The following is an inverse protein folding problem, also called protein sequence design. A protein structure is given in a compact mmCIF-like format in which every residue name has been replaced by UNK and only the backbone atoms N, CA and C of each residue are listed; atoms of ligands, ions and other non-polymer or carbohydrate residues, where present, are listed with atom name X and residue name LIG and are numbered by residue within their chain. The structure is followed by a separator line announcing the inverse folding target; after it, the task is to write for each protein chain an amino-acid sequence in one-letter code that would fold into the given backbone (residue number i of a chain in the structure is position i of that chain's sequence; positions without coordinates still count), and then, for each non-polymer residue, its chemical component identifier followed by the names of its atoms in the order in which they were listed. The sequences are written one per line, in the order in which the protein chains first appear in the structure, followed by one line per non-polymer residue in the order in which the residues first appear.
data_IF_467818962562
#
_entry.id   IF_467818962562
#
_cell.length_a   1.000
_cell.length_b   1.000
_cell.length_c   1.000
_cell.angle_alpha   90.00
_cell.angle_beta   90.00
_cell.angle_gamma   90.00
#
_symmetry.space_group_name_H-M   'P 1'
#
loop_
_entity.id
_entity.type
_entity.pdbx_description
1 polymer ?
#
# COMPACT_ATOMS: atom_id res chain seq x y z
N UNK A 1 6.77 -9.22 4.82
CA UNK A 1 6.14 -9.42 6.20
C UNK A 1 5.55 -7.74 6.34
N UNK A 2 4.70 -7.94 6.56
CA UNK A 2 3.69 -6.93 7.18
C UNK A 2 3.32 -6.94 8.71
N UNK A 3 3.27 -5.55 9.18
CA UNK A 3 2.94 -6.07 10.33
C UNK A 3 1.84 -5.11 11.20
N UNK A 4 0.75 -5.43 11.61
CA UNK A 4 -0.24 -5.16 11.96
C UNK A 4 -0.44 -4.71 13.67
N UNK A 5 -1.29 -3.81 14.46
CA UNK A 5 -1.11 -3.30 15.52
C UNK A 5 -1.20 -4.19 16.70
N UNK A 6 -2.32 -5.45 16.03
CA UNK A 6 -2.98 -6.29 17.14
C UNK A 6 -3.94 -5.80 18.48
N UNK A 7 -4.91 -6.50 18.46
CA UNK A 7 -5.34 -6.19 19.31
C UNK A 7 -5.06 -6.01 20.90
N UNK A 8 -3.99 -7.14 21.03
CA UNK A 8 -3.22 -7.61 22.29
C UNK A 8 -1.94 -6.08 22.67
N UNK A 9 -2.08 -5.31 21.72
CA UNK A 9 -0.55 -4.12 22.09
C UNK A 9 0.77 -4.55 21.34
N UNK A 10 0.88 -5.61 21.18
CA UNK A 10 1.83 -6.10 20.34
C UNK A 10 1.92 -6.22 18.93
N UNK A 11 2.73 -5.88 18.27
CA UNK A 11 2.97 -5.50 16.53
C UNK A 11 2.60 -7.36 16.07
N UNK A 12 1.67 -7.40 15.53
CA UNK A 12 1.82 -9.14 14.89
C UNK A 12 2.08 -8.98 13.56
N UNK A 13 3.37 -9.96 13.19
CA UNK A 13 3.95 -9.78 11.72
C UNK A 13 2.66 -10.97 11.40
N UNK A 14 2.64 -10.64 9.92
CA UNK A 14 1.02 -11.12 8.93
C UNK A 14 2.03 -11.54 7.82
N UNK A 15 2.18 -12.91 8.11
CA UNK A 15 3.10 -13.88 6.94
C UNK A 15 1.82 -14.06 5.45
N UNK A 16 2.58 -13.45 4.53
CA UNK A 16 2.27 -13.60 3.12
C UNK A 16 2.91 -14.20 2.14
N UNK A 17 2.45 -14.95 1.53
CA UNK A 17 3.06 -15.49 0.71
C UNK A 17 2.80 -15.16 -0.91
N UNK A 18 3.78 -15.09 -1.88
CA UNK A 18 3.77 -14.66 -3.10
C UNK A 18 2.13 -15.02 -3.85
N UNK A 19 1.22 -15.85 -3.33
CA UNK A 19 0.38 -16.39 -3.68
C UNK A 19 -0.74 -15.33 -3.47
N UNK A 20 -0.86 -14.80 -2.11
CA UNK A 20 -1.81 -14.24 -1.49
C UNK A 20 -1.81 -12.69 -2.35
N UNK A 21 -0.36 -12.27 -2.70
CA UNK A 21 -0.52 -10.66 -3.26
C UNK A 21 -0.75 -10.92 -4.62
N UNK A 22 -0.46 -11.66 -5.31
CA UNK A 22 -1.00 -11.89 -6.65
C UNK A 22 -2.83 -12.46 -6.71
N UNK A 23 -2.44 -13.19 -5.76
CA UNK A 23 -4.62 -12.77 -5.50
C UNK A 23 -5.09 -11.33 -5.15
N UNK A 24 -4.60 -10.69 -4.45
CA UNK A 24 -5.19 -9.48 -4.58
C UNK A 24 -4.66 -8.37 -5.92
N UNK A 25 -3.59 -8.61 -6.67
CA UNK A 25 -3.43 -7.79 -8.02
C UNK A 25 -4.81 -8.14 -8.96
N UNK A 26 -4.93 -9.71 -8.99
CA UNK A 26 -5.97 -10.20 -10.30
C UNK A 26 -7.59 -9.67 -9.57
N UNK A 27 -7.60 -9.03 -8.37
CA UNK A 27 -9.02 -8.92 -7.88
C UNK A 27 -8.82 -7.11 -8.37
N UNK A 28 -7.51 -6.61 -8.28
CA UNK A 28 -7.91 -5.24 -8.62
C UNK A 28 -7.88 -5.29 -10.58
N UNK A 29 -7.24 -5.74 -11.08
CA UNK A 29 -7.57 -6.03 -12.54
C UNK A 29 -9.28 -6.65 -12.38
N UNK A 30 -10.07 -7.83 -12.26
CA UNK A 30 -11.17 -8.09 -12.32
C UNK A 30 -12.43 -6.73 -11.63
N UNK A 31 -12.08 -5.85 -10.46
CA UNK A 31 -12.74 -5.00 -10.73
C UNK A 31 -12.71 -3.67 -12.17
N UNK A 32 -11.84 -3.58 -12.87
CA UNK A 32 -12.10 -2.91 -14.26
C UNK A 32 -12.61 -1.32 -13.67
N UNK A 33 -11.85 -1.11 -12.73
CA UNK A 33 -11.58 0.31 -12.12
C UNK A 33 -10.62 1.10 -12.62
N UNK A 34 -9.65 0.82 -13.50
CA UNK A 34 -8.39 1.63 -14.54
C UNK A 34 -8.81 1.58 -15.31
N UNK A 35 -8.35 2.98 -16.09
CA UNK A 35 -8.32 3.49 -17.56
C UNK A 35 -7.36 2.70 -18.28
N UNK A 36 -7.09 2.31 -19.66
CA UNK A 36 -6.23 1.44 -20.36
C UNK A 36 -5.16 2.11 -20.64
N UNK A 37 -5.12 4.02 -19.64
CA UNK A 37 -3.63 4.64 -19.71
C UNK A 37 -3.48 5.01 -18.57
N UNK A 38 -3.64 4.02 -17.40
CA UNK A 38 -3.81 5.00 -16.02
C UNK A 38 -2.34 4.92 -16.01
N UNK A 39 -2.47 6.21 -14.56
CA UNK A 39 -0.74 6.67 -14.05
C UNK A 39 -1.41 6.95 -12.46
N UNK A 40 -0.56 6.05 -11.61
CA UNK A 40 -1.22 5.51 -10.25
C UNK A 40 -0.54 7.28 -9.47
N UNK A 41 -0.91 7.26 -8.34
CA UNK A 41 -0.70 8.56 -7.26
C UNK A 41 -0.15 7.46 -6.16
N UNK A 42 0.60 7.16 -5.83
CA UNK A 42 1.10 6.76 -4.69
C UNK A 42 1.74 7.84 -3.52
N UNK A 43 0.64 7.75 -2.65
CA UNK A 43 0.17 8.73 -1.83
C UNK A 43 0.71 8.28 0.05
N UNK A 44 0.90 6.44 -0.66
CA UNK A 44 0.94 6.01 0.94
C UNK A 44 2.16 4.74 0.96
N UNK A 45 2.62 4.97 2.18
CA UNK A 45 4.10 4.28 2.58
C UNK A 45 3.79 2.75 1.90
N UNK A 46 4.71 2.47 1.40
CA UNK A 46 5.40 0.96 1.05
C UNK A 46 5.14 0.09 2.17
N UNK A 47 5.40 0.60 3.43
CA UNK A 47 5.62 -0.57 4.38
C UNK A 47 4.08 -0.99 4.88
N UNK A 48 3.06 -0.02 4.28
CA UNK A 48 1.55 -0.04 4.86
C UNK A 48 1.15 -1.30 3.48
N UNK A 49 0.02 -2.09 3.84
CA UNK A 49 -0.44 -3.40 2.76
C UNK A 49 -0.67 -2.87 1.58
N UNK A 50 -1.63 -1.26 1.33
CA UNK A 50 -1.65 -0.94 0.26
C UNK A 50 -1.28 -0.34 -0.31
N UNK A 51 -0.14 0.48 -0.15
CA UNK A 51 1.26 0.73 -0.44
C UNK A 51 1.82 0.15 -1.05
N UNK A 52 2.07 -1.06 -0.20
CA UNK A 52 2.81 -2.39 -0.88
C UNK A 52 2.40 -2.67 -2.09
N UNK A 53 1.16 -3.36 -1.75
CA UNK A 53 0.53 -4.06 -3.32
C UNK A 53 -0.19 -3.11 -3.99
N UNK A 54 -0.88 -1.78 -4.19
CA UNK A 54 -1.12 -1.13 -5.18
C UNK A 54 0.03 0.22 -5.57
N UNK A 55 0.70 0.19 -4.24
CA UNK A 55 2.00 1.48 -4.75
C UNK A 55 3.51 0.98 -5.57
N UNK A 56 3.47 -0.26 -5.11
CA UNK A 56 4.65 -1.27 -5.41
C UNK A 56 4.92 -2.18 -6.29
N UNK A 57 3.89 -3.16 -5.65
CA UNK A 57 3.59 -4.77 -6.66
C UNK A 57 2.82 -4.10 -8.15
N UNK A 58 1.74 -3.61 -8.27
CA UNK A 58 0.90 -3.66 -9.13
C UNK A 58 1.83 -3.15 -10.18
N UNK A 59 2.44 -1.68 -10.28
CA UNK A 59 2.89 -1.37 -11.39
C UNK A 59 4.24 -2.03 -11.17
N UNK A 60 4.53 -2.68 -10.95
CA UNK A 60 5.94 -3.54 -11.49
C UNK A 60 5.46 -4.54 -12.24
N UNK A 61 3.90 -5.25 -11.95
CA UNK A 61 3.89 -6.55 -12.57
C UNK A 61 2.78 -6.38 -13.42
N UNK A 62 2.53 -5.25 -13.83
CA UNK A 62 1.37 -3.99 -14.87
C UNK A 62 2.04 -3.07 -15.38
N UNK A 63 2.12 -3.13 -16.46
CA UNK A 63 2.94 -1.81 -17.09
C UNK A 63 2.01 -0.31 -17.43
N UNK A 64 1.98 -0.09 -16.38
CA UNK A 64 1.28 1.03 -15.37
C UNK A 64 1.99 2.29 -15.04
N UNK A 65 1.57 3.59 -15.04
CA UNK A 65 2.90 4.58 -14.89
C UNK A 65 3.08 4.69 -13.02
N UNK A 66 3.48 5.08 -12.52
CA UNK A 66 3.57 5.08 -10.76
C UNK A 66 4.01 6.45 -10.64
N UNK A 67 3.24 7.69 -9.90
CA UNK A 67 3.92 8.98 -9.60
C UNK A 67 3.76 9.04 -8.00
N UNK A 68 4.91 8.83 -7.30
CA UNK A 68 4.76 9.06 -5.78
C UNK A 68 4.90 10.00 -5.55
N UNK A 69 4.04 10.87 -4.36
CA UNK A 69 4.14 11.90 -3.53
C UNK A 69 5.03 11.98 -2.60
N UNK A 70 5.90 12.63 -2.50
CA UNK A 70 7.47 13.17 -1.44
C UNK A 70 6.80 13.08 -0.39
N UNK A 71 7.74 12.21 0.79
CA UNK A 71 6.86 12.77 1.77
C UNK A 71 7.07 14.30 2.65
N UNK A 72 7.66 14.91 2.40
CA UNK A 72 7.73 16.45 2.41
C UNK A 72 6.68 17.06 2.15
N UNK A 73 5.73 16.75 1.44
CA UNK A 73 4.34 17.42 1.13
C UNK A 73 3.38 17.32 1.97
N UNK A 74 3.09 15.96 2.70
CA UNK A 74 1.91 16.08 3.72
C UNK A 74 1.55 16.93 4.35
N UNK A 75 1.13 17.45 4.17
CA UNK A 75 0.71 18.82 5.26
C UNK A 75 0.82 18.39 6.74
N UNK A 76 1.55 18.86 7.75
CA UNK A 76 1.77 18.77 9.49
C UNK A 76 0.49 19.00 9.61
N UNK A 77 -0.55 18.64 9.81
CA UNK A 77 -1.81 18.36 9.97
C UNK A 77 -1.45 17.79 12.01
N UNK A 78 -2.50 18.10 12.99
CA UNK A 78 -2.64 17.64 14.36
C UNK A 78 -1.69 16.11 14.19
N UNK A 79 -2.36 15.60 13.00
CA UNK A 79 -2.52 14.01 13.20
C UNK A 79 -1.62 12.74 13.70
N UNK A 80 -0.40 13.48 14.90
CA UNK A 80 0.54 13.07 15.24
C UNK A 80 0.44 12.07 16.27
N UNK A 81 -1.14 12.04 16.91
CA UNK A 81 -1.05 10.93 18.10
C UNK A 81 -1.38 9.71 17.98
N UNK A 82 -1.11 9.00 16.12
CA UNK A 82 -1.38 7.87 16.02
C UNK A 82 0.09 7.58 15.59
N UNK A 83 1.20 7.87 15.72
CA UNK A 83 2.57 6.88 15.59
C UNK A 83 3.45 6.92 16.83
N UNK A 84 3.46 7.38 17.59
CA UNK A 84 3.80 7.56 18.93
C UNK A 84 4.02 6.56 19.68
N UNK A 85 3.06 5.63 19.59
CA UNK A 85 3.23 4.46 20.36
C UNK A 85 3.21 2.80 19.22
N UNK A 86 4.32 2.88 18.73
CA UNK A 86 4.76 1.44 18.51
C UNK A 86 5.76 0.91 19.49
#
# INVERSE_FOLDING_TARGET
MLFTSGSSGEPKGVMLSHRNILANLRQIEDADILPDRAVLLSSLPVFHSFGFTVGLCYPLTHSVGLVTLPSRWIPRGPSRRCVRRA
#
